data_IF_331441127241
#
_entry.id   IF_331441127241
#
_cell.length_a   1.000
_cell.length_b   1.000
_cell.length_c   1.000
_cell.angle_alpha   90.00
_cell.angle_beta   90.00
_cell.angle_gamma   90.00
#
_symmetry.space_group_name_H-M   'P 1'
#
loop_
_entity.id
_entity.type
_entity.pdbx_description
1 polymer ?
#
# COMPACT_ATOMS: atom_id res chain seq x y z
N UNK A 1 -43.65 -18.38 -48.58
CA UNK A 1 -43.95 -19.03 -48.18
C UNK A 1 -42.64 -19.37 -47.40
N UNK A 2 -42.89 -19.76 -46.03
CA UNK A 2 -43.38 -19.85 -45.14
C UNK A 2 -43.71 -19.68 -43.95
N UNK A 3 -44.48 -19.27 -42.61
CA UNK A 3 -44.68 -18.66 -41.89
C UNK A 3 -44.64 -19.68 -40.67
N UNK A 4 -44.18 -19.37 -39.25
CA UNK A 4 -44.22 -19.80 -38.27
C UNK A 4 -43.89 -18.92 -37.30
N UNK A 5 -44.38 -17.94 -36.90
CA UNK A 5 -45.51 -17.98 -35.22
C UNK A 5 -44.87 -18.49 -34.15
N UNK A 6 -44.97 -17.82 -32.60
CA UNK A 6 -44.95 -17.46 -31.50
C UNK A 6 -44.90 -19.09 -30.45
N UNK A 7 -44.43 -18.63 -29.37
CA UNK A 7 -44.89 -19.22 -28.25
C UNK A 7 -44.41 -17.99 -27.18
N UNK A 8 -45.08 -17.06 -26.61
CA UNK A 8 -45.12 -16.86 -25.52
C UNK A 8 -46.13 -17.51 -24.49
N UNK A 9 -45.52 -17.97 -23.51
CA UNK A 9 -46.18 -18.44 -22.12
C UNK A 9 -46.21 -17.68 -20.84
N UNK A 10 -47.69 -17.15 -20.62
CA UNK A 10 -48.42 -16.78 -19.83
C UNK A 10 -48.44 -17.54 -18.66
N UNK A 11 -47.91 -17.93 -17.20
CA UNK A 11 -48.12 -18.17 -16.09
C UNK A 11 -47.73 -17.46 -14.69
N UNK A 12 -48.70 -16.58 -14.66
CA UNK A 12 -48.57 -15.31 -13.44
C UNK A 12 -50.31 -15.56 -13.29
N UNK A 13 -50.94 -16.60 -12.34
CA UNK A 13 -51.91 -16.87 -11.42
C UNK A 13 -52.19 -18.35 -11.12
N UNK A 14 -52.28 -17.96 -9.63
CA UNK A 14 -52.67 -18.84 -9.02
C UNK A 14 -51.58 -19.53 -7.50
N UNK A 15 -52.47 -18.53 -6.26
CA UNK A 15 -53.03 -18.91 -5.05
C UNK A 15 -53.43 -18.26 -4.27
N UNK A 16 -54.45 -18.17 -3.67
CA UNK A 16 -55.27 -17.66 -2.63
C UNK A 16 -56.43 -18.41 -2.26
N UNK A 17 -56.53 -18.76 -1.21
CA UNK A 17 -57.77 -19.41 -0.53
C UNK A 17 -57.46 -20.98 0.06
N UNK A 18 -56.98 -21.04 1.35
CA UNK A 18 -58.19 -21.93 2.02
C UNK A 18 -57.75 -21.23 3.69
N UNK A 19 -58.92 -21.02 4.39
CA UNK A 19 -58.70 -20.73 5.87
C UNK A 19 -59.19 -21.69 6.43
N UNK A 20 -58.66 -22.07 7.91
CA UNK A 20 -59.40 -23.69 8.72
C UNK A 20 -58.54 -22.91 10.13
N UNK A 21 -59.72 -22.65 10.78
CA UNK A 21 -59.57 -22.66 12.06
C UNK A 21 -59.38 -23.84 13.40
N UNK A 22 -58.53 -23.73 13.92
CA UNK A 22 -58.56 -24.72 15.12
C UNK A 22 -57.96 -24.06 15.92
N UNK A 23 -58.91 -23.53 17.33
CA UNK A 23 -58.92 -23.31 18.45
C UNK A 23 -58.62 -24.59 19.04
N UNK A 24 -57.24 -24.60 20.02
CA UNK A 24 -57.15 -25.40 21.13
C UNK A 24 -56.80 -24.77 22.10
N UNK A 25 -56.65 -24.91 23.53
CA UNK A 25 -56.36 -24.51 24.66
C UNK A 25 -55.10 -23.71 24.92
N UNK A 26 -54.94 -22.37 25.21
CA UNK A 26 -53.82 -21.51 25.91
C UNK A 26 -53.37 -21.79 27.50
N UNK A 27 -52.48 -22.80 27.95
CA UNK A 27 -51.71 -22.79 29.07
C UNK A 27 -51.13 -21.74 28.65
N UNK A 28 -50.66 -20.27 29.43
CA UNK A 28 -50.18 -19.52 29.62
C UNK A 28 -48.86 -19.68 30.64
N UNK A 29 -47.72 -20.23 29.87
CA UNK A 29 -46.22 -20.16 30.69
C UNK A 29 -45.75 -19.33 30.08
N UNK A 30 -46.05 -17.68 31.11
CA UNK A 30 -45.10 -16.87 30.97
C UNK A 30 -43.09 -16.97 31.21
N UNK A 31 -43.32 -17.71 30.09
CA UNK A 31 -41.68 -16.93 30.37
C UNK A 31 -40.88 -15.84 30.28
N UNK A 32 -40.46 -15.22 31.33
CA UNK A 32 -40.19 -13.90 31.33
C UNK A 32 -38.52 -14.25 30.63
N UNK A 33 -38.51 -13.79 29.61
CA UNK A 33 -37.20 -13.57 28.95
C UNK A 33 -36.44 -12.38 29.92
N UNK A 34 -35.04 -12.50 30.40
CA UNK A 34 -34.54 -11.45 30.93
C UNK A 34 -34.46 -9.91 30.04
N UNK A 35 -34.98 -9.01 29.73
CA UNK A 35 -34.92 -7.82 29.13
C UNK A 35 -32.98 -7.27 29.11
N UNK A 36 -32.62 -8.41 28.25
CA UNK A 36 -31.20 -8.09 28.01
C UNK A 36 -30.92 -6.12 28.11
N UNK A 37 -30.78 -5.51 29.37
CA UNK A 37 -30.90 -4.43 29.56
C UNK A 37 -29.86 -3.98 28.27
N UNK A 38 -30.18 -2.87 27.18
CA UNK A 38 -29.89 -2.46 26.21
C UNK A 38 -28.85 -1.16 27.19
N UNK A 39 -27.06 -1.97 27.49
CA UNK A 39 -26.13 -1.03 28.10
C UNK A 39 -26.31 -0.28 26.60
N UNK A 40 -26.16 0.81 27.27
CA UNK A 40 -25.42 2.22 25.53
C UNK A 40 -24.25 1.77 25.52
N UNK A 41 -24.36 0.70 25.06
CA UNK A 41 -22.75 0.81 23.74
C UNK A 41 -22.10 2.13 23.43
N UNK A 42 -21.33 2.86 24.79
CA UNK A 42 -20.54 3.79 24.08
C UNK A 42 -19.82 3.18 22.87
N UNK A 43 -20.01 3.88 21.65
CA UNK A 43 -19.14 3.19 20.22
C UNK A 43 -18.19 3.86 20.46
N UNK A 44 -16.88 2.98 20.17
CA UNK A 44 -15.68 3.40 20.28
C UNK A 44 -15.39 4.25 19.12
N UNK A 45 -14.19 5.32 19.87
CA UNK A 45 -14.18 6.34 18.93
C UNK A 45 -12.64 6.39 18.33
N UNK A 46 -12.42 6.19 17.11
CA UNK A 46 -11.66 5.65 16.68
C UNK A 46 -10.77 7.00 15.35
N UNK A 47 -9.51 7.67 15.96
CA UNK A 47 -8.94 8.21 14.97
C UNK A 47 -7.97 7.74 14.18
N UNK A 48 -7.84 7.86 12.74
CA UNK A 48 -7.45 7.48 11.47
C UNK A 48 -6.53 8.27 10.76
N UNK A 49 -5.58 8.03 10.50
CA UNK A 49 -4.86 8.83 9.19
C UNK A 49 -4.18 7.89 8.38
N UNK A 50 -4.39 8.10 6.87
CA UNK A 50 -3.76 7.55 5.64
C UNK A 50 -3.91 8.44 4.74
N UNK A 51 -3.37 7.83 3.35
CA UNK A 51 -4.08 8.65 2.28
C UNK A 51 -5.65 8.59 2.05
N UNK A 52 -5.92 9.16 1.19
CA UNK A 52 -7.08 9.26 0.84
C UNK A 52 -7.56 8.33 -0.78
N UNK A 53 -6.48 7.17 -0.82
CA UNK A 53 -7.07 6.94 -2.22
C UNK A 53 -8.48 6.17 -2.50
N UNK A 54 -8.74 5.60 -3.67
CA UNK A 54 -9.62 5.52 -4.09
C UNK A 54 -10.50 3.98 -3.66
N UNK A 55 -9.22 2.96 -3.03
CA UNK A 55 -9.36 2.28 -2.30
C UNK A 55 -9.88 2.11 -1.01
N UNK A 56 -9.47 3.28 -0.38
CA UNK A 56 -9.81 3.72 0.87
C UNK A 56 -10.79 4.63 1.25
N UNK A 57 -11.31 5.43 -0.44
CA UNK A 57 -11.89 6.86 0.16
C UNK A 57 -13.31 6.39 0.59
N UNK A 58 -13.80 4.74 0.31
CA UNK A 58 -15.15 4.41 1.28
C UNK A 58 -15.27 4.31 2.45
N UNK A 59 -14.26 4.15 3.29
CA UNK A 59 -14.13 4.36 4.64
C UNK A 59 -13.67 5.57 5.27
N UNK A 60 -12.70 5.93 4.83
CA UNK A 60 -12.53 7.64 4.91
C UNK A 60 -13.90 8.76 4.91
N UNK A 61 -14.71 8.29 3.83
CA UNK A 61 -15.99 9.04 3.68
C UNK A 61 -17.24 8.64 4.73
N UNK A 62 -16.95 7.43 5.47
CA UNK A 62 -17.61 6.83 6.49
C UNK A 62 -19.04 5.77 5.83
N UNK A 63 -18.51 5.89 4.04
CA UNK A 63 -19.41 4.75 3.67
C UNK A 63 -19.10 3.20 4.00
N UNK A 64 -18.22 2.77 4.24
CA UNK A 64 -17.90 1.76 5.19
C UNK A 64 -17.54 2.28 6.46
N UNK A 65 -17.99 1.39 7.10
CA UNK A 65 -18.01 1.45 8.72
C UNK A 65 -16.86 0.16 9.20
N UNK A 66 -15.63 0.90 10.24
CA UNK A 66 -15.57 -0.13 11.17
C UNK A 66 -16.90 -0.61 12.69
N UNK A 67 -16.78 -1.77 12.39
CA UNK A 67 -17.74 -2.83 13.08
C UNK A 67 -17.74 -2.29 14.58
N UNK A 68 -18.79 -1.50 15.37
CA UNK A 68 -18.24 -1.33 16.76
C UNK A 68 -17.91 0.56 17.02
N UNK A 69 -17.73 0.91 15.82
CA UNK A 69 -16.79 1.98 15.67
C UNK A 69 -17.62 3.21 15.58
N UNK A 70 -17.26 4.49 15.71
CA UNK A 70 -17.46 5.60 15.34
C UNK A 70 -15.90 5.80 14.50
N UNK A 71 -15.37 6.80 13.14
CA UNK A 71 -14.06 6.95 13.06
C UNK A 71 -14.16 8.46 12.75
N UNK A 72 -13.03 8.30 13.10
CA UNK A 72 -12.81 9.99 12.41
C UNK A 72 -11.40 10.05 11.84
N UNK A 73 -12.00 10.07 10.27
CA UNK A 73 -10.36 10.20 9.47
C UNK A 73 -9.86 11.46 9.00
N UNK A 74 -8.17 11.69 9.14
CA UNK A 74 -7.71 12.46 8.60
C UNK A 74 -6.88 12.42 7.64
N UNK A 75 -6.91 12.57 6.21
CA UNK A 75 -5.61 12.27 5.42
C UNK A 75 -4.51 12.82 5.78
N UNK A 76 -3.90 12.18 5.30
CA UNK A 76 -1.82 12.60 6.24
C UNK A 76 -0.95 12.59 5.00
N UNK A 77 0.36 12.60 5.07
CA UNK A 77 1.64 12.37 4.52
C UNK A 77 2.17 11.58 4.92
N UNK A 78 2.89 10.85 4.49
CA UNK A 78 3.67 9.79 4.65
C UNK A 78 4.69 9.94 5.94
N UNK A 79 5.39 10.92 5.50
CA UNK A 79 6.56 11.81 6.48
C UNK A 79 5.92 11.98 7.85
N UNK A 80 5.03 12.74 7.46
CA UNK A 80 3.87 13.37 8.88
C UNK A 80 3.63 11.87 9.95
N UNK A 81 3.30 11.23 8.89
CA UNK A 81 2.35 9.91 9.65
C UNK A 81 3.71 9.46 10.30
N UNK A 82 4.82 8.55 9.73
CA UNK A 82 5.68 8.78 10.23
C UNK A 82 6.41 9.11 11.30
N UNK A 83 6.80 10.31 11.43
CA UNK A 83 7.30 11.00 11.92
C UNK A 83 6.25 11.11 13.61
N UNK A 84 5.00 11.48 13.19
CA UNK A 84 3.39 11.17 14.15
C UNK A 84 3.71 9.42 15.07
N UNK A 85 4.03 8.93 14.04
CA UNK A 85 3.33 7.33 15.11
C UNK A 85 5.07 6.73 15.38
N UNK A 86 6.39 6.85 15.49
CA UNK A 86 7.22 6.89 15.93
C UNK A 86 8.09 7.80 16.73
N UNK A 87 7.90 9.21 17.14
CA UNK A 87 8.40 10.16 17.69
C UNK A 87 7.26 11.23 18.30
N UNK A 88 6.34 10.88 18.04
CA UNK A 88 5.77 12.37 17.84
C UNK A 88 4.31 11.82 19.21
N UNK A 89 3.12 12.74 19.52
CA UNK A 89 2.23 12.05 20.32
C UNK A 89 1.72 11.52 20.33
N UNK A 90 1.63 10.33 19.04
CA UNK A 90 0.83 9.49 19.01
C UNK A 90 -0.36 9.41 18.63
N UNK A 91 -0.73 10.46 18.39
CA UNK A 91 -2.65 10.65 18.04
C UNK A 91 -3.29 10.12 17.49
N UNK A 92 -3.28 8.99 16.63
CA UNK A 92 -3.81 8.21 15.81
C UNK A 92 -3.71 6.68 16.33
N UNK A 93 -5.06 6.20 16.52
CA UNK A 93 -5.11 5.17 16.87
C UNK A 93 -4.80 3.74 15.65
N UNK A 94 -5.32 3.92 14.68
CA UNK A 94 -4.81 3.68 13.13
C UNK A 94 -4.07 4.52 12.45
N UNK A 95 -2.85 4.18 11.94
CA UNK A 95 -2.17 4.69 11.02
C UNK A 95 -1.88 4.04 9.69
N UNK A 96 -1.72 4.39 8.39
CA UNK A 96 -1.10 4.20 7.14
C UNK A 96 0.53 4.75 7.80
N UNK A 97 1.53 3.35 7.19
CA UNK A 97 2.82 3.37 7.33
C UNK A 97 4.08 3.21 6.90
N UNK A 98 5.09 3.72 6.49
CA UNK A 98 6.14 3.37 5.33
C UNK A 98 6.76 1.93 6.17
N UNK A 99 6.15 0.50 5.31
CA UNK A 99 6.79 -0.46 5.64
C UNK A 99 8.52 -0.54 5.96
N UNK A 100 9.49 0.19 5.68
CA UNK A 100 10.68 0.44 5.88
C UNK A 100 10.82 1.19 6.67
N UNK A 101 10.54 2.21 7.33
CA UNK A 101 10.32 2.42 8.65
C UNK A 101 10.00 1.99 9.67
N UNK A 102 8.77 1.39 9.37
CA UNK A 102 8.03 0.48 10.83
C UNK A 102 9.19 -0.87 10.90
N UNK A 103 10.01 -1.59 10.29
CA UNK A 103 10.76 -2.77 9.81
C UNK A 103 11.77 -1.57 10.94
N UNK A 104 12.99 -0.74 10.44
CA UNK A 104 14.05 -0.52 10.86
C UNK A 104 13.56 -0.05 12.73
N UNK A 105 12.37 1.07 12.77
CA UNK A 105 11.77 0.94 13.79
C UNK A 105 11.66 -0.35 15.05
N UNK A 106 11.41 -0.97 14.66
CA UNK A 106 10.64 -2.70 14.89
C UNK A 106 12.06 -3.20 15.48
N UNK A 107 13.32 -3.40 14.69
CA UNK A 107 14.42 -3.87 14.21
C UNK A 107 15.67 -3.19 15.07
N UNK A 108 15.68 -2.01 15.33
CA UNK A 108 17.00 -1.31 15.42
C UNK A 108 16.52 -0.39 16.96
N UNK A 109 15.41 -0.67 17.51
CA UNK A 109 15.11 0.41 18.19
C UNK A 109 14.06 0.12 19.31
N UNK A 110 13.48 -1.32 19.02
CA UNK A 110 12.63 -2.42 19.96
C UNK A 110 11.33 -1.10 19.99
N UNK A 111 11.07 -0.97 18.45
CA UNK A 111 9.54 0.15 18.90
C UNK A 111 8.54 -1.06 18.75
N UNK A 112 7.61 -0.75 19.72
CA UNK A 112 6.47 -2.05 19.64
C UNK A 112 4.70 -1.24 20.13
N UNK A 113 5.23 0.17 20.17
CA UNK A 113 3.37 0.80 20.20
C UNK A 113 2.65 0.56 19.38
N UNK A 114 3.40 0.23 17.89
CA UNK A 114 2.25 -0.25 17.18
C UNK A 114 2.42 -1.67 16.52
N UNK A 115 1.39 -2.00 15.98
CA UNK A 115 1.66 -3.47 15.16
C UNK A 115 0.92 -3.07 13.99
N UNK A 116 1.52 -4.14 13.08
CA UNK A 116 0.71 -4.30 11.89
C UNK A 116 -0.60 -4.79 11.41
N UNK A 117 -1.28 -4.77 10.81
CA UNK A 117 -2.53 -5.58 9.91
C UNK A 117 -2.05 -5.59 8.72
N UNK A 118 -2.33 -6.58 8.07
CA UNK A 118 -1.18 -7.04 6.79
C UNK A 118 -2.90 -6.58 5.60
N UNK A 119 -3.22 -5.07 5.58
CA UNK A 119 -3.37 -4.30 4.82
C UNK A 119 -2.60 -3.44 4.37
N UNK A 120 -2.47 -3.38 3.05
CA UNK A 120 -1.36 -2.75 1.92
C UNK A 120 -1.70 -1.96 0.96
N UNK A 121 -2.32 -0.41 1.53
CA UNK A 121 -2.94 0.40 0.82
C UNK A 121 -2.21 1.11 -0.48
N UNK A 122 -0.75 0.68 -0.18
CA UNK A 122 0.01 1.09 -0.90
C UNK A 122 0.89 0.09 -1.23
N UNK A 123 0.87 -0.29 -2.94
CA UNK A 123 1.64 -0.82 -4.08
C UNK A 123 2.03 -0.16 -5.42
N UNK A 124 3.59 -0.23 -5.37
CA UNK A 124 3.89 0.36 -7.02
C UNK A 124 5.47 -0.20 -7.22
N UNK A 125 4.77 -0.60 -8.63
CA UNK A 125 6.21 -1.23 -9.42
C UNK A 125 7.77 0.39 -9.49
N UNK A 126 8.57 -0.48 -9.27
CA UNK A 126 9.63 0.71 -9.04
C UNK A 126 10.66 0.99 -10.29
N UNK A 127 10.44 0.01 -11.41
CA UNK A 127 10.96 0.34 -12.80
C UNK A 127 11.15 1.54 -13.44
N UNK A 128 9.81 2.06 -12.71
CA UNK A 128 9.61 3.82 -13.54
C UNK A 128 10.39 4.64 -12.26
N UNK A 129 10.91 4.14 -11.89
CA UNK A 129 11.50 5.08 -10.95
C UNK A 129 12.76 5.61 -10.57
N UNK A 130 13.84 4.83 -12.11
CA UNK A 130 14.77 5.10 -12.15
C UNK A 130 14.76 5.65 -13.23
N UNK A 131 15.65 7.00 -13.35
CA UNK A 131 15.60 8.31 -13.83
C UNK A 131 17.27 8.13 -14.57
N UNK A 132 17.61 8.73 -15.77
CA UNK A 132 19.23 8.35 -16.13
C UNK A 132 19.28 9.86 -17.11
N UNK A 133 20.26 10.13 -17.14
CA UNK A 133 20.97 11.10 -18.38
C UNK A 133 21.54 10.46 -19.74
N UNK A 134 20.85 10.40 -20.39
CA UNK A 134 21.19 10.10 -22.19
C UNK A 134 22.90 10.31 -22.41
N UNK A 135 23.46 11.36 -21.76
CA UNK A 135 24.90 11.97 -22.10
C UNK A 135 25.99 11.25 -21.43
N UNK A 136 25.43 9.97 -20.36
CA UNK A 136 26.47 9.68 -19.47
C UNK A 136 26.56 7.76 -19.73
N UNK A 137 26.04 7.65 -21.17
CA UNK A 137 26.25 6.13 -21.96
C UNK A 137 25.62 5.14 -20.55
N UNK A 138 24.53 5.54 -20.24
CA UNK A 138 23.53 4.66 -19.39
C UNK A 138 22.59 4.09 -20.26
N UNK A 139 22.85 2.50 -20.70
CA UNK A 139 21.50 2.26 -21.58
C UNK A 139 20.53 1.12 -21.34
N UNK A 140 21.67 0.58 -20.11
CA UNK A 140 21.17 -0.72 -19.13
C UNK A 140 21.39 -0.99 -17.93
N UNK A 141 20.60 -1.63 -17.28
CA UNK A 141 20.71 -1.37 -15.67
C UNK A 141 22.21 -1.93 -15.22
N UNK A 142 23.26 -2.50 -15.71
CA UNK A 142 24.34 -2.64 -15.54
C UNK A 142 25.04 -1.54 -15.92
N UNK A 143 25.13 -1.08 -16.49
CA UNK A 143 25.87 0.74 -16.66
C UNK A 143 25.47 1.44 -15.89
N UNK A 144 24.87 1.32 -14.66
CA UNK A 144 24.97 2.11 -13.52
C UNK A 144 26.16 2.15 -12.38
N UNK A 145 26.67 0.97 -12.54
CA UNK A 145 28.22 0.22 -12.05
C UNK A 145 28.90 1.71 -12.02
N UNK A 146 29.36 1.93 -10.72
CA UNK A 146 30.79 3.36 -10.31
C UNK A 146 29.52 4.94 -11.03
N UNK A 147 28.56 4.45 -11.27
CA UNK A 147 27.88 6.29 -11.72
C UNK A 147 27.40 6.73 -10.13
N UNK A 148 27.31 8.44 -10.36
CA UNK A 148 26.75 8.70 -9.08
C UNK A 148 25.46 9.20 -9.69
N UNK A 149 24.58 8.70 -8.13
CA UNK A 149 23.11 8.25 -8.32
C UNK A 149 22.56 9.44 -7.07
N UNK A 150 21.86 10.11 -7.06
CA UNK A 150 21.10 10.51 -6.47
C UNK A 150 19.72 10.48 -5.68
N UNK A 151 19.10 10.62 -4.86
CA UNK A 151 18.22 10.14 -3.70
C UNK A 151 17.78 11.43 -2.82
N UNK A 152 16.34 11.45 -2.51
CA UNK A 152 16.37 12.46 -1.66
C UNK A 152 16.22 11.87 -0.03
N UNK A 153 16.44 10.84 0.07
CA UNK A 153 16.92 10.00 1.58
C UNK A 153 17.87 8.72 0.85
N UNK A 154 17.76 7.80 2.00
CA UNK A 154 18.74 6.55 2.08
C UNK A 154 17.63 5.07 1.90
N UNK A 155 17.20 5.33 3.40
CA UNK A 155 16.17 4.29 4.39
C UNK A 155 14.38 3.93 3.94
N UNK A 156 14.07 5.09 2.66
CA UNK A 156 12.77 5.17 2.52
C UNK A 156 12.66 3.50 1.71
N UNK A 157 10.72 3.30 1.70
CA UNK A 157 10.58 1.83 1.13
C UNK A 157 10.93 1.81 -0.04
N UNK A 158 10.47 2.76 -0.69
CA UNK A 158 10.93 2.92 -2.10
C UNK A 158 11.94 2.85 -2.73
N UNK A 159 13.12 3.75 -1.71
CA UNK A 159 14.37 3.72 -2.03
C UNK A 159 15.02 1.86 -2.27
N UNK A 160 15.00 1.43 -0.67
CA UNK A 160 15.17 0.32 -0.63
C UNK A 160 15.16 -1.17 -1.49
N UNK A 161 13.34 -0.91 -1.62
CA UNK A 161 13.32 -1.34 -3.21
C UNK A 161 13.79 -1.67 -4.44
N UNK A 162 14.17 -0.07 -4.85
CA UNK A 162 14.84 -0.15 -6.31
C UNK A 162 15.89 -0.69 -6.21
N UNK A 163 17.29 -0.61 -4.81
CA UNK A 163 17.97 -1.16 -4.79
C UNK A 163 17.98 -2.30 -4.79
N UNK A 164 17.17 -3.17 -4.05
CA UNK A 164 17.07 -4.55 -4.16
C UNK A 164 16.62 -5.00 -5.39
N UNK A 165 16.02 -4.53 -5.82
CA UNK A 165 15.44 -4.85 -7.57
C UNK A 165 16.74 -4.92 -8.16
N UNK A 166 17.54 -3.75 -8.03
CA UNK A 166 18.84 -3.65 -8.83
C UNK A 166 19.92 -4.87 -8.36
N UNK A 167 19.82 -5.04 -7.32
CA UNK A 167 20.60 -6.27 -6.92
C UNK A 167 20.34 -7.88 -7.45
N UNK A 168 19.10 -7.95 -7.39
CA UNK A 168 18.57 -9.42 -7.46
C UNK A 168 18.20 -9.78 -9.07
N UNK A 169 17.93 -8.53 -10.00
CA UNK A 169 17.79 -8.59 -11.26
C UNK A 169 18.53 -8.45 -11.99
N UNK A 170 19.64 -7.87 -11.73
CA UNK A 170 20.58 -6.93 -12.49
C UNK A 170 22.07 -7.21 -11.39
N UNK A 171 22.53 -7.90 -10.73
CA UNK A 171 23.24 -8.32 -9.34
C UNK A 171 24.31 -6.75 -9.33
N UNK A 172 23.71 -5.11 -9.01
CA UNK A 172 24.19 -4.47 -8.92
C UNK A 172 23.98 -4.17 -7.35
N UNK A 173 24.47 -4.23 -6.73
CA UNK A 173 25.28 -3.89 -5.13
C UNK A 173 25.25 -2.22 -4.77
N UNK A 174 24.52 -2.03 -4.02
CA UNK A 174 24.52 -0.56 -3.04
C UNK A 174 26.11 0.03 -3.00
N UNK A 175 26.91 -0.93 -2.88
CA UNK A 175 28.20 -0.63 -2.99
C UNK A 175 29.12 -0.32 -4.62
N UNK A 176 28.45 -1.00 -5.33
CA UNK A 176 29.23 -0.14 -6.26
C UNK A 176 28.79 1.02 -7.09
N UNK A 177 27.96 2.11 -6.15
CA UNK A 177 27.23 2.91 -6.97
C UNK A 177 28.00 3.90 -5.78
N UNK A 178 28.00 5.37 -6.47
CA UNK A 178 28.59 6.93 -6.04
C UNK A 178 27.04 7.14 -5.25
N UNK A 179 26.62 7.08 -3.86
CA UNK A 179 25.42 7.86 -3.85
C UNK A 179 25.50 9.44 -3.69
N UNK A 180 24.45 10.12 -3.72
CA UNK A 180 24.59 11.47 -3.64
C UNK A 180 22.75 11.58 -2.93
N UNK A 181 22.93 12.09 -1.92
CA UNK A 181 21.66 12.57 -0.93
C UNK A 181 21.17 14.08 -1.11
N UNK A 182 20.60 14.50 -1.46
CA UNK A 182 20.29 15.60 -2.08
C UNK A 182 19.48 16.29 -0.79
N UNK A 183 20.25 18.07 -0.85
CA UNK A 183 20.01 18.73 0.60
C UNK A 183 18.44 19.05 0.93
N UNK A 184 17.44 18.52 -0.28
CA UNK A 184 15.89 18.87 -0.35
C UNK A 184 15.35 17.88 -0.79
N UNK A 185 13.90 17.48 -0.85
CA UNK A 185 13.20 16.78 -1.13
C UNK A 185 12.44 17.01 -2.29
N UNK A 186 12.25 16.82 -3.40
CA UNK A 186 10.96 17.21 -4.71
C UNK A 186 9.88 17.11 -4.13
N UNK A 187 9.72 15.76 -3.64
CA UNK A 187 8.75 15.15 -3.00
C UNK A 187 7.78 15.69 -1.97
N UNK A 188 8.73 16.33 -1.04
CA UNK A 188 8.47 16.79 0.31
C UNK A 188 7.01 17.53 0.14
N UNK A 189 6.29 18.20 -0.71
CA UNK A 189 4.86 18.63 -0.60
C UNK A 189 3.99 17.28 -0.70
N UNK A 190 4.30 16.25 -1.38
CA UNK A 190 3.39 14.85 -1.22
C UNK A 190 3.45 13.87 -0.23
N UNK A 191 5.15 14.09 0.17
CA UNK A 191 5.40 13.27 1.23
C UNK A 191 5.27 13.14 2.66
N UNK A 192 5.64 15.12 2.74
CA UNK A 192 5.46 15.40 3.84
C UNK A 192 6.94 15.39 4.56
N UNK A 193 7.72 16.05 5.57
CA UNK A 193 8.51 15.86 5.83
C UNK A 193 9.58 14.30 6.48
N UNK A 194 10.33 13.84 5.65
CA UNK A 194 10.56 12.42 5.85
C UNK A 194 11.06 12.11 7.42
N UNK A 195 10.84 11.21 8.22
CA UNK A 195 11.22 10.51 9.32
C UNK A 195 13.17 10.20 9.48
N UNK A 196 13.14 10.06 10.34
CA UNK A 196 14.77 9.61 10.93
C UNK A 196 15.14 8.49 10.24
N UNK A 197 13.77 7.47 10.29
CA UNK A 197 14.22 6.13 10.06
C UNK A 197 14.13 6.19 8.24
N UNK A 198 13.93 6.93 7.61
CA UNK A 198 13.83 7.33 6.05
C UNK A 198 15.28 7.99 5.70
N UNK A 199 15.80 8.39 6.34
CA UNK A 199 17.38 9.06 6.29
C UNK A 199 18.61 8.42 6.90
N UNK A 200 17.84 7.19 7.46
CA UNK A 200 19.40 6.08 7.96
C UNK A 200 20.33 5.76 6.59
N UNK A 201 21.21 5.89 6.92
CA UNK A 201 22.71 5.74 5.97
C UNK A 201 23.11 4.04 6.73
N UNK A 202 23.63 2.88 5.73
CA UNK A 202 24.34 2.15 6.30
C UNK A 202 25.88 2.11 6.93
N UNK A 203 26.10 1.62 7.96
CA UNK A 203 27.61 1.75 8.27
C UNK A 203 28.94 1.52 6.88
N UNK A 204 29.76 2.18 6.36
CA UNK A 204 30.61 2.02 5.39
C UNK A 204 30.33 2.12 4.11
N UNK A 205 29.03 2.46 4.24
CA UNK A 205 28.73 3.00 2.79
C UNK A 205 29.01 4.37 2.27
N UNK A 206 29.67 4.70 1.08
CA UNK A 206 29.65 6.17 0.81
C UNK A 206 29.46 6.75 0.42
N UNK A 207 28.31 7.90 1.36
CA UNK A 207 27.25 8.66 0.43
C UNK A 207 27.79 10.25 0.79
N UNK A 208 27.69 10.68 -0.53
CA UNK A 208 27.89 12.35 -0.34
C UNK A 208 26.60 13.43 -0.09
N UNK A 209 27.08 14.16 0.80
CA UNK A 209 25.36 14.76 0.76
C UNK A 209 25.81 15.94 -0.37
N UNK A 210 24.95 16.32 -1.15
CA UNK A 210 24.50 17.47 -2.40
C UNK A 210 24.80 18.99 -1.32
N UNK A 211 24.64 19.77 -2.62
CA UNK A 211 24.53 20.94 -2.20
C UNK A 211 22.81 21.33 -1.17
N UNK A 212 22.87 22.06 -0.20
CA UNK A 212 21.78 21.90 0.74
C UNK A 212 20.38 22.55 -0.28
N UNK A 213 20.85 23.92 -1.00
CA UNK A 213 20.18 24.60 -1.70
C UNK A 213 19.74 23.52 -3.31
N UNK A 214 19.79 22.29 -3.73
CA UNK A 214 19.54 21.83 -4.49
C UNK A 214 18.50 20.59 -3.77
N UNK A 215 17.61 20.29 -4.50
CA UNK A 215 16.80 18.90 -4.68
C UNK A 215 17.54 17.95 -5.54
N UNK A 216 17.01 16.60 -5.64
CA UNK A 216 17.61 15.95 -7.06
C UNK A 216 17.56 16.00 -8.06
N UNK A 217 16.38 16.44 -8.04
CA UNK A 217 16.03 17.00 -9.62
C UNK A 217 17.04 17.92 -10.47
N UNK A 218 17.36 19.04 -9.68
CA UNK A 218 18.22 19.61 -9.85
C UNK A 218 19.61 19.41 -10.11
N UNK A 219 20.04 18.04 -9.10
CA UNK A 219 21.00 17.68 -9.13
C UNK A 219 21.54 16.84 -10.83
N UNK A 220 20.25 16.23 -11.21
CA UNK A 220 20.27 15.63 -12.25
C UNK A 220 20.30 16.50 -13.48
N UNK A 221 19.31 17.67 -13.58
CA UNK A 221 19.39 18.30 -14.72
C UNK A 221 20.99 18.91 -14.62
N UNK A 222 21.40 19.52 -13.69
CA UNK A 222 22.30 20.27 -13.55
C UNK A 222 23.73 19.05 -13.85
N UNK A 223 23.46 18.10 -14.09
CA UNK A 223 24.80 16.86 -14.24
C UNK A 223 25.47 16.47 -13.08
N UNK A 224 25.56 16.92 -12.44
CA UNK A 224 26.55 16.80 -10.78
C UNK A 224 26.12 15.31 -10.46
N UNK A 225 24.97 14.59 -11.11
CA UNK A 225 24.80 13.12 -10.82
C UNK A 225 24.29 12.58 -12.30
N UNK A 226 24.42 11.43 -12.11
CA UNK A 226 24.38 10.51 -13.92
C UNK A 226 22.77 10.14 -14.06
N UNK A 227 22.45 9.55 -12.65
CA UNK A 227 20.83 9.07 -12.50
C UNK A 227 20.23 9.25 -10.80
N UNK A 228 19.59 9.30 -11.24
CA UNK A 228 18.56 9.36 -10.19
C UNK A 228 17.51 8.27 -9.60
N UNK A 229 17.38 7.55 -7.92
CA UNK A 229 16.52 7.10 -7.79
C UNK A 229 15.03 7.76 -7.01
N UNK A 230 14.10 7.85 -7.66
CA UNK A 230 13.16 8.30 -6.59
C UNK A 230 11.80 8.16 -6.57
N UNK A 231 11.03 8.04 -5.51
CA UNK A 231 9.63 7.60 -5.47
C UNK A 231 8.32 8.08 -6.42
N UNK A 232 8.72 9.69 -6.76
CA UNK A 232 8.18 10.31 -8.52
C UNK A 232 9.26 10.85 -9.31
N UNK A 233 8.35 11.31 -10.50
CA UNK A 233 8.93 11.87 -11.93
C UNK A 233 9.47 13.05 -11.02
N UNK A 234 10.60 13.20 -11.52
CA UNK A 234 11.86 14.72 -11.66
C UNK A 234 10.92 15.73 -12.39
N UNK A 235 11.38 16.83 -12.19
CA UNK A 235 10.89 17.85 -12.75
C UNK A 235 11.16 18.03 -14.08
N UNK A 236 12.48 18.02 -14.66
CA UNK A 236 12.67 17.60 -15.68
C UNK A 236 12.40 16.86 -16.50
N UNK A 237 12.26 15.51 -15.59
CA UNK A 237 11.63 14.67 -16.64
C UNK A 237 10.50 15.11 -17.53
N UNK A 238 9.33 15.20 -16.36
CA UNK A 238 7.93 16.16 -16.85
C UNK A 238 8.12 17.10 -17.69
N UNK A 239 9.03 17.75 -17.86
CA UNK A 239 9.07 18.96 -18.37
C UNK A 239 9.70 18.65 -20.09
N UNK A 240 10.05 17.41 -20.58
CA UNK A 240 11.11 16.52 -21.48
C UNK A 240 11.96 17.13 -21.82
N UNK A 241 13.03 17.52 -20.69
CA UNK A 241 14.36 18.07 -20.90
C UNK A 241 14.88 16.79 -21.69
N UNK A 242 16.12 17.09 -22.70
CA UNK A 242 16.32 16.55 -24.15
C UNK A 242 17.46 15.31 -23.17
N UNK A 243 18.24 15.37 -22.34
CA UNK A 243 18.83 14.74 -21.36
C UNK A 243 18.30 13.70 -20.63
N UNK A 244 16.95 13.50 -20.11
CA UNK A 244 16.56 13.03 -18.82
C UNK A 244 15.85 11.78 -19.85
N UNK A 245 16.07 10.63 -19.13
CA UNK A 245 15.04 9.77 -19.49
C UNK A 245 15.44 8.77 -18.43
N UNK A 246 13.77 7.81 -18.47
CA UNK A 246 13.85 6.66 -17.76
C UNK A 246 14.95 5.44 -18.03
N UNK A 247 15.66 4.98 -17.07
CA UNK A 247 16.36 3.66 -17.53
C UNK A 247 15.98 2.40 -18.17
N UNK A 248 14.25 2.46 -18.21
CA UNK A 248 13.41 1.68 -18.43
C UNK A 248 12.23 1.98 -19.25
N UNK A 249 12.82 2.44 -20.89
CA UNK A 249 12.07 2.69 -21.66
C UNK A 249 10.58 2.57 -21.49
N UNK A 250 10.73 0.94 -21.76
CA UNK A 250 8.71 0.66 -21.48
C UNK A 250 9.37 0.16 -20.37
N UNK A 251 9.11 0.68 -18.88
CA UNK A 251 9.23 0.56 -17.87
C UNK A 251 7.95 -0.46 -17.34
N UNK A 252 6.52 -0.52 -18.29
CA UNK A 252 5.45 -1.03 -18.04
C UNK A 252 6.07 -2.74 -18.13
N UNK A 253 6.41 -2.79 -19.56
CA UNK A 253 6.63 -4.48 -19.77
C UNK A 253 7.73 -5.24 -18.82
N UNK A 254 8.60 -3.91 -18.44
CA UNK A 254 9.89 -4.52 -17.67
C UNK A 254 8.80 -4.89 -16.12
N UNK A 255 8.26 -4.14 -16.03
CA UNK A 255 7.11 -4.16 -14.60
C UNK A 255 6.39 -5.60 -14.69
N UNK A 256 5.88 -5.78 -15.68
CA UNK A 256 5.25 -7.10 -16.09
C UNK A 256 5.55 -8.39 -15.92
N UNK A 257 6.83 -8.24 -16.93
CA UNK A 257 8.01 -9.56 -16.59
C UNK A 257 8.60 -9.62 -15.26
N UNK A 258 8.64 -8.78 -14.61
CA UNK A 258 9.51 -8.93 -12.88
C UNK A 258 8.47 -9.59 -12.43
N UNK A 259 7.09 -9.03 -12.32
CA UNK A 259 5.83 -9.76 -11.38
C UNK A 259 5.87 -11.45 -12.42
N UNK A 260 5.45 -11.61 -13.39
CA UNK A 260 5.28 -13.19 -14.15
C UNK A 260 6.17 -13.87 -13.34
N UNK A 261 7.70 -13.44 -13.44
CA UNK A 261 8.85 -13.74 -13.07
C UNK A 261 8.83 -14.14 -11.33
N UNK A 262 8.75 -12.93 -10.59
CA UNK A 262 8.55 -13.23 -9.04
C UNK A 262 7.56 -13.36 -8.39
N UNK A 263 6.34 -12.97 -8.87
CA UNK A 263 5.12 -12.73 -8.31
C UNK A 263 4.84 -11.79 -7.21
N UNK A 264 5.93 -10.89 -7.14
CA UNK A 264 6.09 -9.66 -6.23
C UNK A 264 5.55 -8.35 -7.00
N UNK A 265 4.70 -7.88 -6.05
CA UNK A 265 3.73 -6.59 -6.13
C UNK A 265 4.59 -5.68 -5.17
N UNK A 266 5.78 -4.67 -5.12
CA UNK A 266 5.99 -4.03 -4.05
C UNK A 266 5.40 -3.38 -2.99
N UNK A 267 5.26 -3.75 -2.05
CA UNK A 267 4.11 -2.84 -1.06
C UNK A 267 5.07 -2.01 -0.12
N UNK A 268 4.23 -0.61 -0.57
CA UNK A 268 5.46 0.30 0.26
C UNK A 268 4.84 0.85 1.38
N UNK A 269 3.78 1.13 1.70
CA UNK A 269 2.78 0.73 3.04
C UNK A 269 2.25 -0.30 3.75
N UNK A 270 1.73 -0.10 5.20
CA UNK A 270 0.88 -0.88 5.86
C UNK A 270 -0.09 0.27 6.87
N UNK A 271 -1.04 -0.61 7.15
CA UNK A 271 -2.06 -0.04 8.47
C UNK A 271 -1.18 -0.54 9.61
N UNK A 272 -1.00 0.08 9.91
CA UNK A 272 -0.63 0.05 11.73
C UNK A 272 -1.87 0.30 12.78
N UNK A 273 -1.84 -0.42 13.82
CA UNK A 273 -2.33 -0.45 14.57
C UNK A 273 -2.18 0.19 15.91
N UNK A 274 -3.01 1.25 17.28
CA UNK A 274 -1.71 0.73 18.27
C UNK A 274 -1.98 -0.03 19.20
N UNK A 275 -0.40 -0.85 19.79
CA UNK A 275 -0.78 -2.09 20.45
C UNK A 275 -1.52 -2.23 21.72
N UNK A 276 -1.78 -1.10 22.55
CA UNK A 276 -2.60 -0.98 23.92
C UNK A 276 -3.88 -1.42 23.34
N UNK A 277 -4.50 -0.45 22.24
CA UNK A 277 -5.72 -0.34 22.03
C UNK A 277 -6.14 -2.02 21.72
N UNK A 278 -5.09 -2.73 20.95
CA UNK A 278 -5.62 -3.95 20.37
C UNK A 278 -5.50 -5.08 21.36
N UNK A 279 -4.85 -4.37 22.70
CA UNK A 279 -4.55 -5.23 23.55
C UNK A 279 -6.18 -5.25 24.56
N UNK A 280 -6.33 -4.37 24.60
CA UNK A 280 -7.51 -4.37 25.26
C UNK A 280 -8.74 -5.04 24.93
N UNK A 281 -8.90 -4.68 22.93
CA UNK A 281 -9.97 -4.82 22.16
C UNK A 281 -9.49 -5.89 21.07
N UNK A 282 -8.72 -7.02 21.42
CA UNK A 282 -8.47 -8.07 20.25
C UNK A 282 -9.31 -8.10 18.66
N UNK A 283 -10.78 -7.92 18.80
CA UNK A 283 -11.77 -7.68 17.95
C UNK A 283 -11.17 -6.82 17.05
N UNK A 284 -10.68 -6.10 17.41
CA UNK A 284 -10.65 -4.72 16.52
C UNK A 284 -9.89 -4.89 15.35
N UNK A 285 -8.57 -5.72 15.60
CA UNK A 285 -7.77 -6.22 14.14
C UNK A 285 -8.63 -6.72 12.64
N UNK A 286 -9.87 -7.38 13.09
CA UNK A 286 -10.40 -7.99 12.40
C UNK A 286 -11.68 -6.86 11.65
N UNK A 287 -11.78 -6.39 12.92
CA UNK A 287 -13.03 -5.30 12.11
C UNK A 287 -12.33 -4.29 11.46
N UNK A 288 -10.84 -3.75 11.69
CA UNK A 288 -9.73 -3.20 10.62
C UNK A 288 -10.05 -3.69 9.33
N UNK A 289 -9.43 -4.61 9.15
CA UNK A 289 -9.05 -5.86 8.24
C UNK A 289 -10.29 -5.94 7.87
N UNK A 290 -11.63 -5.92 7.95
CA UNK A 290 -12.74 -6.10 7.13
C UNK A 290 -13.57 -4.87 6.59
N UNK A 291 -13.24 -3.97 7.29
CA UNK A 291 -13.56 -2.06 6.96
C UNK A 291 -12.43 -1.89 5.85
N UNK A 292 -11.21 -2.26 5.85
CA UNK A 292 -10.73 -1.91 4.58
C UNK A 292 -10.75 -2.71 3.36
N UNK A 293 -10.83 -3.79 3.39
CA UNK A 293 -11.24 -5.04 2.55
C UNK A 293 -12.94 -4.68 1.88
N UNK A 294 -13.32 -4.51 2.74
CA UNK A 294 -14.77 -3.98 2.06
C UNK A 294 -15.08 -2.69 1.02
N UNK A 295 -13.94 -1.65 1.69
CA UNK A 295 -14.08 -0.34 1.15
C UNK A 295 -13.18 -0.33 -0.44
N UNK A 296 -12.15 -1.43 -0.64
CA UNK A 296 -11.39 -1.84 -1.78
C UNK A 296 -12.28 -3.03 -2.44
N UNK A 297 -13.20 -3.60 -2.01
CA UNK A 297 -13.94 -4.23 -3.12
C UNK A 297 -14.98 -3.38 -3.03
N UNK A 298 -15.20 -2.80 -3.00
CA UNK A 298 -16.41 -1.16 -3.10
C UNK A 298 -15.93 -0.55 -4.89
N UNK A 299 -14.59 -0.14 -4.65
CA UNK A 299 -13.80 0.14 -5.74
C UNK A 299 -13.80 -1.07 -6.92
N UNK A 300 -13.47 -2.13 -6.62
CA UNK A 300 -13.23 -3.04 -7.60
C UNK A 300 -14.30 -3.33 -8.08
N UNK A 301 -15.93 -3.37 -7.41
CA UNK A 301 -16.97 -3.15 -8.27
C UNK A 301 -17.74 -2.03 -9.05
N UNK A 302 -17.02 -0.85 -8.65
CA UNK A 302 -16.89 0.53 -9.69
C UNK A 302 -16.30 0.49 -10.71
N UNK A 303 -14.90 -0.30 -10.82
CA UNK A 303 -13.85 -0.38 -11.77
C UNK A 303 -14.61 -1.67 -12.61
N UNK A 304 -15.00 -2.45 -12.23
CA UNK A 304 -15.09 -3.29 -13.50
C UNK A 304 -17.06 -3.57 -13.84
N UNK A 305 -17.73 -2.20 -13.11
CA UNK A 305 -18.90 -2.23 -13.93
C UNK A 305 -18.66 -1.02 -14.31
N UNK A 306 -18.61 0.07 -14.37
CA UNK A 306 -18.27 1.19 -14.88
C UNK A 306 -17.05 2.27 -14.94
N UNK A 307 -15.98 1.55 -14.76
CA UNK A 307 -14.74 2.56 -14.77
C UNK A 307 -14.61 2.94 -15.79
N UNK A 308 -14.32 2.61 -16.96
CA UNK A 308 -14.07 2.69 -18.25
C UNK A 308 -15.07 4.33 -18.30
N UNK A 309 -15.88 4.41 -17.92
CA UNK A 309 -16.91 5.59 -18.31
C UNK A 309 -16.84 6.90 -16.91
N UNK A 310 -16.33 6.30 -15.85
CA UNK A 310 -16.07 7.33 -14.92
C UNK A 310 -14.60 7.60 -14.73
N UNK A 311 -13.48 6.78 -15.19
CA UNK A 311 -12.22 7.30 -15.19
C UNK A 311 -11.53 8.03 -16.50
N UNK A 312 -11.02 9.40 -16.36
CA UNK A 312 -10.50 10.18 -17.48
C UNK A 312 -9.36 9.26 -18.39
N UNK A 313 -9.00 8.21 -18.06
CA UNK A 313 -7.93 7.81 -18.89
C UNK A 313 -8.83 6.83 -20.19
N UNK A 314 -8.72 7.02 -21.50
CA UNK A 314 -9.36 6.77 -22.27
C UNK A 314 -9.28 5.21 -22.79
N UNK A 315 -8.05 4.75 -22.37
CA UNK A 315 -7.79 3.26 -22.54
C UNK A 315 -7.93 2.34 -20.96
N UNK A 316 -8.83 2.89 -20.11
CA UNK A 316 -8.93 2.49 -18.72
C UNK A 316 -9.31 0.52 -19.13
N UNK A 317 -10.23 0.70 -19.67
CA UNK A 317 -10.83 -0.95 -19.62
C UNK A 317 -9.65 -1.82 -20.04
N UNK A 318 -9.23 -1.13 -21.10
CA UNK A 318 -7.85 -2.41 -21.88
C UNK A 318 -6.90 -2.83 -20.40
N UNK A 319 -6.59 -1.48 -20.15
CA UNK A 319 -5.34 -1.45 -18.85
C UNK A 319 -5.72 -2.52 -17.49
N UNK A 320 -7.08 -2.24 -17.67
CA UNK A 320 -8.00 -2.94 -16.35
C UNK A 320 -7.93 -4.24 -16.81
N UNK A 321 -8.57 -4.55 -18.35
CA UNK A 321 -7.97 -6.27 -18.32
C UNK A 321 -6.53 -7.04 -18.75
N UNK A 322 -5.81 -5.87 -19.43
CA UNK A 322 -4.40 -6.21 -19.16
C UNK A 322 -4.12 -6.59 -17.83
N UNK A 323 -4.18 -6.06 -16.86
CA UNK A 323 -4.00 -6.34 -15.04
C UNK A 323 -4.54 -7.41 -14.60
N UNK A 324 -5.29 -7.57 -14.82
CA UNK A 324 -6.32 -8.57 -14.64
C UNK A 324 -6.09 -10.13 -15.35
N UNK A 325 -5.42 -9.91 -16.21
CA UNK A 325 -4.38 -11.14 -17.22
C UNK A 325 -3.51 -11.48 -16.72
N UNK A 326 -2.45 -10.74 -16.27
CA UNK A 326 -1.09 -11.06 -15.37
C UNK A 326 -1.40 -11.35 -14.17
N UNK A 327 -1.94 -10.19 -13.35
CA UNK A 327 -2.35 -10.42 -11.23
C UNK A 327 -3.37 -10.99 -11.18
N UNK A 328 -4.14 -11.56 -11.56
CA UNK A 328 -5.50 -12.09 -11.46
C UNK A 328 -6.57 -10.74 -11.22
N UNK A 329 -7.60 -11.14 -10.61
CA UNK A 329 -8.74 -10.16 -10.10
C UNK A 329 -8.50 -9.51 -8.60
N UNK A 330 -7.62 -9.69 -8.44
CA UNK A 330 -7.43 -9.33 -6.77
C UNK A 330 -5.90 -8.76 -6.88
N UNK A 331 -5.41 -8.07 -7.67
CA UNK A 331 -3.97 -7.15 -7.60
C UNK A 331 -3.69 -6.21 -6.48
N UNK A 332 -4.67 -5.94 -6.00
CA UNK A 332 -4.13 -5.10 -4.61
C UNK A 332 -4.33 -6.23 -3.14
N UNK A 333 -3.95 -7.30 -3.34
CA UNK A 333 -4.69 -8.48 -2.30
C UNK A 333 -4.41 -7.76 -0.90
N UNK A 334 -5.16 -8.02 0.21
CA UNK A 334 -4.98 -8.11 1.43
C UNK A 334 -4.81 -9.15 2.29
N UNK A 335 -4.67 -9.31 3.52
CA UNK A 335 -3.67 -10.41 3.92
C UNK A 335 -2.51 -10.98 3.72
N UNK A 336 -1.79 -11.87 4.75
CA UNK A 336 -0.63 -12.30 5.22
C UNK A 336 0.07 -13.48 4.18
N UNK A 337 -0.66 -14.22 3.79
CA UNK A 337 -0.53 -15.34 2.89
C UNK A 337 -0.09 -15.04 1.67
N UNK A 338 -0.98 -14.43 0.98
CA UNK A 338 -0.58 -13.84 -0.38
C UNK A 338 0.25 -12.96 -0.64
N UNK A 339 1.07 -12.15 0.37
CA UNK A 339 1.66 -10.95 0.52
C UNK A 339 3.12 -11.59 0.97
N UNK A 340 3.24 -12.93 1.43
CA UNK A 340 4.02 -13.15 2.73
C UNK A 340 5.33 -13.27 1.97
N UNK A 341 5.78 -13.37 0.37
CA UNK A 341 6.92 -13.68 0.03
C UNK A 341 7.53 -11.99 -0.08
N UNK A 342 6.29 -11.03 -0.61
CA UNK A 342 6.77 -9.56 -0.87
C UNK A 342 7.17 -9.21 1.05
N UNK A 343 6.54 -9.60 1.61
CA UNK A 343 7.01 -9.02 2.95
C UNK A 343 8.31 -9.75 3.26
N UNK A 344 8.61 -10.84 3.40
CA UNK A 344 10.33 -11.64 3.74
C UNK A 344 11.40 -11.00 3.01
N UNK A 345 10.73 -10.83 1.79
CA UNK A 345 11.80 -10.14 0.18
C UNK A 345 11.88 -8.50 0.88
N UNK A 346 11.51 -7.90 1.16
CA UNK A 346 11.66 -6.31 2.08
C UNK A 346 12.47 -6.41 3.32
N UNK A 347 11.89 -7.76 4.03
CA UNK A 347 12.82 -7.94 5.40
C UNK A 347 14.20 -8.22 5.19
N UNK A 348 14.38 -9.17 4.22
CA UNK A 348 15.72 -9.75 3.47
C UNK A 348 16.30 -8.60 3.05
N UNK A 349 15.87 -7.60 2.08
CA UNK A 349 16.41 -6.23 1.66
C UNK A 349 17.31 -5.06 2.78
N UNK A 350 16.28 -4.79 3.65
CA UNK A 350 16.50 -4.20 4.73
C UNK A 350 17.62 -4.45 5.54
N UNK A 351 17.46 -5.83 5.29
CA UNK A 351 18.84 -6.28 6.68
C UNK A 351 20.14 -6.19 5.15
N UNK A 352 20.10 -7.08 4.19
CA UNK A 352 20.91 -7.22 3.35
C UNK A 352 22.34 -6.01 2.91
N UNK A 353 20.78 -5.18 2.85
CA UNK A 353 21.84 -3.28 2.94
C UNK A 353 22.09 -2.91 4.03
N UNK A 354 21.96 -3.21 5.01
CA UNK A 354 22.45 -3.16 6.37
C UNK A 354 21.48 -1.73 7.17
N UNK A 355 20.73 -1.62 6.66
CA UNK A 355 19.57 -1.16 7.30
C UNK A 355 19.15 -1.52 8.82
N UNK A 356 18.72 -2.66 8.87
CA UNK A 356 18.13 -3.47 9.59
C UNK A 356 19.59 -4.39 10.72
N UNK A 357 19.54 -4.28 12.24
CA UNK A 357 20.34 -4.66 13.12
C UNK A 357 20.38 -6.52 12.77
N UNK A 358 19.17 -6.66 12.42
CA UNK A 358 18.74 -7.89 12.50
C UNK A 358 17.82 -8.60 11.24
N UNK A 359 17.83 -9.64 10.90
CA UNK A 359 16.74 -10.04 9.67
C UNK A 359 15.63 -10.39 10.83
N UNK A 360 14.71 -9.88 10.03
CA UNK A 360 13.08 -10.45 10.72
C UNK A 360 12.43 -11.39 10.27
N UNK A 361 11.91 -11.99 10.70
CA UNK A 361 10.65 -13.10 10.49
C UNK A 361 9.69 -11.99 10.51
N UNK A 362 8.76 -12.75 9.42
CA UNK A 362 7.26 -11.65 8.83
C UNK A 362 6.44 -11.77 9.76
N UNK A 363 6.33 -12.70 10.65
CA UNK A 363 5.24 -12.88 12.13
C UNK A 363 5.58 -12.17 13.06
N UNK A 364 6.78 -11.86 13.30
CA UNK A 364 6.86 -10.66 14.16
C UNK A 364 6.25 -8.87 13.90
N UNK A 365 6.01 -8.84 12.91
CA UNK A 365 5.70 -7.42 12.17
C UNK A 365 4.53 -7.57 12.23
N UNK A 366 3.28 -8.20 12.56
CA UNK A 366 2.08 -8.29 12.82
C UNK A 366 1.11 -8.57 13.87
N UNK A 367 -0.29 -8.16 14.32
CA UNK A 367 -0.85 -8.15 14.76
C UNK A 367 -0.50 -10.41 15.39
N UNK A 368 -1.03 -10.97 15.93
CA UNK A 368 -0.92 -12.39 15.94
C UNK A 368 -2.38 -13.11 15.67
N UNK A 369 -3.39 -12.09 15.88
CA UNK A 369 -4.70 -12.75 14.84
C UNK A 369 -4.57 -12.03 13.45
N UNK A 370 -4.16 -10.99 12.98
CA UNK A 370 -3.59 -10.89 11.72
C UNK A 370 -3.28 -11.40 10.92
N UNK A 371 -2.24 -12.65 11.71
CA UNK A 371 -1.48 -13.79 10.70
C UNK A 371 -2.23 -14.67 10.22
N UNK A 372 -4.11 -14.58 10.17
CA UNK A 372 -4.59 -15.58 9.91
C UNK A 372 -5.78 -15.15 8.86
N UNK A 373 -5.55 -13.64 8.77
CA UNK A 373 -6.80 -12.75 7.82
C UNK A 373 -6.32 -13.56 6.32
N UNK A 374 -7.58 -13.25 6.09
CA UNK A 374 -8.04 -13.39 4.26
C UNK A 374 -9.01 -12.91 4.11
N UNK A 375 -9.09 -12.21 2.77
CA UNK A 375 -10.25 -11.51 2.45
C UNK A 375 -11.06 -12.56 1.31
N UNK A 376 -12.13 -12.33 2.05
CA UNK A 376 -13.67 -12.57 1.28
C UNK A 376 -13.69 -12.10 -0.31
N UNK A 377 -13.28 -12.91 -1.39
CA UNK A 377 -13.21 -12.49 -2.31
C UNK A 377 -14.43 -12.39 -3.30
#
# INVERSE_FOLDING_TARGET
MSKKQNGYDDSRRYFLKSSALAAIGASAVTLTLPLRASGSSTTMRLKVTGYDYDRVAALATGKVKIEGCDLEFTPGKIGEMNNEAFGGSQTFDISEIGLIPFILAYANDDFRDYTLLPVFPLRVFRHKSIFIRTDREINKPEDLRGKTIATPGYSSTSLTWIRGLMQDEYGISPSDIQWVTSGKDSSADISGTVSGYENLIPDGLNVKTGSPDKDESDLLESGEVDALFHAIQPRGFIQGHPKIARLFPDSRAAEQTYFEKTGIFPIMHAVAIRKSLLDENPWLAQAVFNAYSQAKQLTYKKMLAMGWAYDALPWYGQELEATQAIMGNNFYSYGLEPNRKTVETLCRYAFEQGLSKRLLKVEELFSPEGLAFVEEV
#
